data_IF_353044555062
#
_entry.id   IF_353044555062
#
_cell.length_a   1.000
_cell.length_b   1.000
_cell.length_c   1.000
_cell.angle_alpha   90.00
_cell.angle_beta   90.00
_cell.angle_gamma   90.00
#
_symmetry.space_group_name_H-M   'P 1'
#
loop_
_entity.id
_entity.type
_entity.pdbx_description
1 polymer ?
#
# COMPACT_ATOMS: atom_id res chain seq x y z
N UNK A 1 -24.60 -21.36 0.51
CA UNK A 1 -24.57 -20.03 -0.67
C UNK A 1 -23.10 -20.75 -1.41
N UNK A 2 -22.94 -20.01 -2.64
CA UNK A 2 -21.65 -20.76 -3.08
C UNK A 2 -21.35 -18.37 -3.46
N UNK A 3 -19.40 -18.67 -2.29
CA UNK A 3 -19.31 -17.64 -2.69
C UNK A 3 -18.69 -17.36 -3.88
N UNK A 4 -19.10 -16.35 -5.03
CA UNK A 4 -18.58 -15.45 -6.09
C UNK A 4 -17.04 -14.92 -5.60
N UNK A 5 -16.60 -15.57 -6.48
CA UNK A 5 -14.76 -14.76 -6.92
C UNK A 5 -15.07 -13.23 -7.25
N UNK A 6 -14.34 -12.30 -6.37
CA UNK A 6 -13.84 -10.94 -6.65
C UNK A 6 -12.80 -11.44 -7.88
N UNK A 7 -13.42 -10.54 -9.03
CA UNK A 7 -12.08 -10.24 -9.52
C UNK A 7 -10.51 -9.83 -9.54
N UNK A 8 -9.95 -9.51 -10.45
CA UNK A 8 -8.38 -9.76 -9.80
C UNK A 8 -7.90 -7.88 -9.41
N UNK A 9 -7.46 -7.55 -9.15
CA UNK A 9 -7.39 -5.91 -8.85
C UNK A 9 -6.29 -5.59 -10.05
N UNK A 10 -7.11 -4.12 -10.69
CA UNK A 10 -6.23 -3.58 -11.32
C UNK A 10 -4.52 -2.87 -10.88
N UNK A 11 -4.39 -2.10 -12.31
CA UNK A 11 -3.35 -0.91 -11.76
C UNK A 11 -3.97 0.45 -11.37
N UNK A 12 -5.14 0.31 -11.87
CA UNK A 12 -5.87 1.98 -11.37
C UNK A 12 -6.86 1.50 -9.67
N UNK A 13 -6.89 0.58 -9.75
CA UNK A 13 -7.18 -0.17 -8.01
C UNK A 13 -6.31 0.11 -7.17
N UNK A 14 -5.42 -0.47 -7.87
CA UNK A 14 -4.20 -0.30 -6.66
C UNK A 14 -3.81 1.19 -6.36
N UNK A 15 -3.54 1.76 -7.13
CA UNK A 15 -3.02 2.94 -6.83
C UNK A 15 -4.26 4.05 -6.15
N UNK A 16 -5.50 3.79 -6.54
CA UNK A 16 -6.81 4.15 -5.62
C UNK A 16 -6.40 4.00 -4.09
N UNK A 17 -6.36 2.43 -3.98
CA UNK A 17 -5.99 1.93 -2.89
C UNK A 17 -4.93 2.46 -2.34
N UNK A 18 -3.73 3.11 -2.50
CA UNK A 18 -2.43 3.30 -2.12
C UNK A 18 -2.75 4.97 -1.43
N UNK A 19 -3.62 5.68 -2.57
CA UNK A 19 -4.26 6.72 -1.87
C UNK A 19 -4.87 6.65 -0.66
N UNK A 20 -6.17 6.19 -0.87
CA UNK A 20 -6.81 5.96 0.59
C UNK A 20 -6.13 5.78 1.44
N UNK A 21 -5.51 4.40 1.54
CA UNK A 21 -4.39 3.92 2.70
C UNK A 21 -3.41 4.93 3.64
N UNK A 22 -3.10 6.12 2.69
CA UNK A 22 -2.22 6.98 2.58
C UNK A 22 -2.97 7.98 3.68
N UNK A 23 -4.37 8.38 3.19
CA UNK A 23 -4.82 9.52 3.45
C UNK A 23 -5.03 8.79 4.52
N UNK A 24 -5.88 7.95 4.98
CA UNK A 24 -6.55 7.23 6.34
C UNK A 24 -5.49 7.20 7.62
N UNK A 25 -3.97 6.99 6.93
CA UNK A 25 -2.51 6.25 7.88
C UNK A 25 -2.08 7.90 7.89
N UNK A 26 -2.11 9.02 7.97
CA UNK A 26 -1.41 10.09 7.92
C UNK A 26 -2.25 11.22 8.76
N UNK A 27 -4.00 10.38 9.10
CA UNK A 27 -5.11 11.27 9.32
C UNK A 27 -4.95 11.33 10.94
N UNK A 28 -4.55 13.15 11.73
CA UNK A 28 -4.22 12.90 13.17
C UNK A 28 -5.22 12.38 14.23
N UNK A 29 -6.69 12.77 13.40
CA UNK A 29 -7.28 12.05 14.48
C UNK A 29 -7.71 10.95 14.71
N UNK A 30 -7.48 9.95 13.46
CA UNK A 30 -7.31 8.39 13.54
C UNK A 30 -6.24 8.12 14.30
N UNK A 31 -4.77 8.44 13.70
CA UNK A 31 -4.09 7.83 14.15
C UNK A 31 -3.58 7.53 15.52
N UNK A 32 -4.38 7.69 16.42
CA UNK A 32 -4.07 7.94 17.93
C UNK A 32 -4.59 6.05 18.92
N UNK A 33 -5.54 5.74 18.32
CA UNK A 33 -5.56 4.35 18.93
C UNK A 33 -6.57 3.88 18.32
N UNK A 34 -6.26 3.03 17.02
CA UNK A 34 -6.93 1.70 16.90
C UNK A 34 -6.69 0.79 16.43
N UNK A 35 -7.94 -0.46 16.85
CA UNK A 35 -7.62 -1.83 16.39
C UNK A 35 -7.22 -1.56 14.94
N UNK A 36 -7.28 -2.83 14.45
CA UNK A 36 -6.95 -3.11 12.97
C UNK A 36 -8.44 -2.94 12.21
N UNK A 37 -9.56 -3.28 12.59
CA UNK A 37 -10.91 -3.29 12.18
C UNK A 37 -11.24 -1.90 11.95
N UNK A 38 -10.92 -0.64 13.07
CA UNK A 38 -11.43 0.80 13.40
C UNK A 38 -10.33 1.62 11.87
N UNK A 39 -9.36 0.55 11.55
CA UNK A 39 -8.38 1.30 10.56
C UNK A 39 -8.87 0.82 9.43
N UNK A 40 -9.26 -0.30 9.17
CA UNK A 40 -9.64 -0.59 7.89
C UNK A 40 -11.16 -0.33 7.52
N UNK A 41 -12.08 0.18 8.17
CA UNK A 41 -13.30 0.47 8.27
C UNK A 41 -13.80 1.92 7.30
N UNK A 42 -12.80 3.02 7.54
CA UNK A 42 -12.85 4.07 6.62
C UNK A 42 -12.34 3.52 5.30
N UNK A 43 -11.12 3.09 5.32
CA UNK A 43 -10.47 2.91 4.28
C UNK A 43 -11.41 1.71 3.25
N UNK A 44 -12.12 1.09 3.66
CA UNK A 44 -13.43 0.12 2.69
C UNK A 44 -14.38 1.19 3.11
N UNK A 45 -14.73 1.79 3.31
CA UNK A 45 -16.05 3.04 3.12
C UNK A 45 -15.20 3.66 1.82
N UNK A 46 -14.27 4.57 2.40
CA UNK A 46 -13.38 5.17 1.31
C UNK A 46 -13.35 4.84 -0.41
N UNK A 47 -12.57 4.00 -0.15
CA UNK A 47 -12.07 2.79 -1.67
C UNK A 47 -13.45 2.77 -2.14
N UNK A 48 -14.72 2.24 -1.75
CA UNK A 48 -15.98 1.99 -2.54
C UNK A 48 -16.74 3.04 -2.94
N UNK A 49 -16.44 4.13 -2.15
CA UNK A 49 -17.30 5.65 -2.35
C UNK A 49 -16.65 5.83 -3.78
N UNK A 50 -16.07 5.63 -4.26
CA UNK A 50 -14.92 6.48 -5.61
C UNK A 50 -15.75 5.08 -6.77
N UNK A 51 -16.87 5.19 -7.10
CA UNK A 51 -16.95 4.15 -8.52
C UNK A 51 -16.05 4.16 -9.84
N UNK A 52 -15.56 5.48 -9.96
CA UNK A 52 -15.05 5.99 -11.54
C UNK A 52 -13.46 4.96 -11.21
N UNK A 53 -13.37 4.61 -9.82
CA UNK A 53 -11.85 3.37 -9.80
C UNK A 53 -12.07 1.98 -9.23
N UNK A 54 -13.33 1.68 -9.29
CA UNK A 54 -13.33 0.26 -8.88
C UNK A 54 -14.26 -0.81 -9.89
N UNK A 55 -13.93 -1.81 -10.29
CA UNK A 55 -14.66 -2.56 -11.16
C UNK A 55 -15.72 -2.85 -10.11
N UNK A 56 -15.51 -3.32 -8.92
CA UNK A 56 -16.27 -4.16 -8.03
C UNK A 56 -16.60 -3.56 -6.31
N UNK A 57 -17.63 -3.74 -5.99
CA UNK A 57 -17.24 -3.65 -4.00
C UNK A 57 -16.00 -4.71 -3.81
N UNK A 58 -15.20 -4.09 -3.22
CA UNK A 58 -13.93 -4.98 -1.86
C UNK A 58 -14.66 -5.08 -0.70
N UNK A 59 -14.55 -5.91 -0.39
CA UNK A 59 -14.65 -6.70 1.59
C UNK A 59 -13.20 -5.59 2.48
N UNK A 60 -13.36 -5.32 3.50
CA UNK A 60 -12.05 -5.14 4.44
C UNK A 60 -11.14 -6.12 3.94
N UNK A 61 -11.21 -7.51 4.17
CA UNK A 61 -10.37 -8.22 4.09
C UNK A 61 -9.60 -8.09 2.92
N UNK A 62 -10.32 -8.28 1.15
CA UNK A 62 -9.58 -8.47 0.11
C UNK A 62 -8.76 -7.23 -0.15
N UNK A 63 -9.13 -6.06 0.76
CA UNK A 63 -8.44 -4.87 0.56
C UNK A 63 -7.02 -5.31 1.45
N UNK A 64 -6.84 -5.41 2.34
CA UNK A 64 -5.99 -5.72 3.93
C UNK A 64 -5.22 -6.53 2.81
N UNK A 65 -5.37 -7.91 2.78
CA UNK A 65 -4.60 -8.97 1.40
C UNK A 65 -4.00 -8.38 0.18
N UNK A 66 -4.73 -7.44 -0.67
CA UNK A 66 -3.98 -6.69 -1.12
C UNK A 66 -2.69 -5.65 -1.13
N UNK A 67 -3.30 -4.59 0.01
CA UNK A 67 -2.17 -3.67 0.72
C UNK A 67 -1.13 -4.69 1.05
N UNK A 68 -1.31 -5.41 1.61
CA UNK A 68 -0.34 -6.08 2.43
C UNK A 68 0.63 -6.83 1.07
N UNK A 69 0.30 -7.12 0.03
CA UNK A 69 1.09 -7.14 -1.03
C UNK A 69 1.88 -6.47 -1.81
N UNK A 70 1.01 -5.19 -1.61
CA UNK A 70 1.60 -4.09 -2.26
C UNK A 70 2.73 -3.50 -1.05
N UNK A 71 2.27 -3.56 -0.09
CA UNK A 71 3.55 -3.09 1.07
C UNK A 71 4.90 -4.04 1.17
N UNK A 72 4.31 -5.06 0.37
CA UNK A 72 5.87 -6.32 0.55
C UNK A 72 6.66 -5.85 -0.48
N UNK A 73 6.01 -5.72 -1.68
CA UNK A 73 6.64 -4.88 -2.76
C UNK A 73 7.58 -3.88 -2.60
N UNK A 74 6.79 -2.94 -2.18
CA UNK A 74 7.53 -1.79 -1.66
C UNK A 74 8.83 -1.73 -0.51
N UNK A 75 8.50 -2.75 0.44
CA UNK A 75 9.14 -3.29 1.32
C UNK A 75 10.81 -3.64 0.71
N UNK A 76 10.30 -4.65 -0.34
CA UNK A 76 12.16 -5.39 -1.03
C UNK A 76 12.69 -4.30 -2.08
N UNK A 77 11.94 -2.99 -3.04
CA UNK A 77 12.67 -2.24 -3.47
C UNK A 77 13.02 -1.07 -2.55
N UNK A 78 12.72 -0.63 -1.76
CA UNK A 78 13.50 -0.05 -0.33
C UNK A 78 14.81 -1.02 0.02
N UNK A 79 14.76 -2.34 0.22
CA UNK A 79 15.79 -2.97 0.59
C UNK A 79 17.04 -2.74 -0.70
N UNK A 80 16.65 -3.29 -1.56
CA UNK A 80 17.36 -3.45 -2.99
C UNK A 80 17.96 -1.35 -3.09
N UNK A 81 17.26 -0.33 -2.83
CA UNK A 81 17.73 1.03 -2.52
C UNK A 81 18.51 1.14 -1.96
N UNK A 82 18.46 0.55 -0.40
CA UNK A 82 19.02 0.84 0.75
C UNK A 82 20.69 0.17 0.11
N UNK A 83 20.77 -0.80 0.11
CA UNK A 83 22.00 -1.41 -0.65
C UNK A 83 22.83 -0.26 -1.64
N UNK A 84 22.13 0.29 -2.41
CA UNK A 84 22.60 1.02 -3.52
C UNK A 84 23.66 1.85 -2.92
N UNK A 85 22.15 2.81 -1.90
CA UNK A 85 22.93 4.05 -0.97
C UNK A 85 23.95 3.85 -0.09
N UNK A 86 24.02 2.91 -0.01
CA UNK A 86 24.78 2.28 1.40
C UNK A 86 26.36 1.24 1.08
N UNK A 87 26.42 1.49 -0.83
CA UNK A 87 27.66 1.32 -1.34
C UNK A 87 29.09 1.90 -1.20
N UNK A 88 29.81 1.44 -0.37
CA UNK A 88 31.01 2.45 -0.36
C UNK A 88 32.07 1.71 -1.54
N UNK A 89 31.68 1.86 -2.65
CA UNK A 89 32.78 1.55 -3.83
C UNK A 89 33.83 1.75 -3.32
N UNK A 90 35.22 0.51 -3.23
CA UNK A 90 36.46 0.09 -2.78
C UNK A 90 36.88 0.90 -4.17
N UNK A 91 37.91 2.31 -3.86
CA UNK A 91 38.34 2.80 -5.35
C UNK A 91 38.13 4.06 -5.26
N UNK A 92 36.84 4.62 -4.86
CA UNK A 92 36.48 5.85 -4.58
C UNK A 92 37.52 6.78 -3.47
N UNK A 93 38.89 6.88 -3.91
CA UNK A 93 39.55 8.11 -3.11
C UNK A 93 40.15 8.74 -4.07
N UNK A 94 40.07 10.09 -3.32
CA UNK A 94 40.20 11.20 -4.02
C UNK A 94 42.22 10.94 -4.77
N UNK A 95 42.54 10.14 -4.78
CA UNK A 95 43.92 10.07 -4.60
C UNK A 95 44.43 9.38 -6.55
N UNK A 96 43.73 9.64 -7.50
CA UNK A 96 43.66 9.47 -9.02
C UNK A 96 43.74 10.71 -9.76
N UNK A 97 43.85 11.92 -8.79
CA UNK A 97 43.77 13.23 -9.58
C UNK A 97 45.53 13.83 -10.20
#
# INVERSE_FOLDING_TARGET
MATKRTSSYTHAEDTHLCHIYLDVSQNPIIGIYQSKDMFWAPVESDYNNKLDFISELRNKRSLQCRMQTILTAIGKFRGCLRQIETLKPSGASEIDI
#
